data_IF_428708929037
#
_entry.id   IF_428708929037
#
_cell.length_a   1.000
_cell.length_b   1.000
_cell.length_c   1.000
_cell.angle_alpha   90.00
_cell.angle_beta   90.00
_cell.angle_gamma   90.00
#
_symmetry.space_group_name_H-M   'P 1'
#
loop_
_entity.id
_entity.type
_entity.pdbx_description
1 polymer ?
#
# COMPACT_ATOMS: atom_id res chain seq x y z
N UNK A 1 -20.07 -11.52 15.83
CA UNK A 1 -20.98 -10.86 14.83
C UNK A 1 -20.89 -9.35 14.29
N UNK A 2 -20.30 -8.78 13.24
CA UNK A 2 -19.95 -7.06 12.68
C UNK A 2 -20.97 -6.65 11.76
N UNK A 3 -20.91 -6.60 10.62
CA UNK A 3 -22.55 -5.97 9.93
C UNK A 3 -23.65 -6.82 9.52
N UNK A 4 -22.95 -8.35 9.14
CA UNK A 4 -23.88 -9.16 8.08
C UNK A 4 -25.34 -8.93 9.38
N UNK A 5 -25.01 -9.06 10.51
CA UNK A 5 -25.88 -9.60 11.35
C UNK A 5 -26.39 -8.24 12.31
N UNK A 6 -26.23 -7.00 11.96
CA UNK A 6 -26.77 -5.87 12.69
C UNK A 6 -27.53 -5.15 11.92
N UNK A 7 -28.50 -4.98 12.23
CA UNK A 7 -29.90 -4.56 11.76
C UNK A 7 -29.61 -3.25 11.18
N UNK A 8 -29.21 -2.40 12.11
CA UNK A 8 -29.09 -1.25 11.88
C UNK A 8 -28.24 -0.93 10.12
N UNK A 9 -27.49 -2.07 9.81
CA UNK A 9 -26.29 -2.14 8.12
C UNK A 9 -27.03 -2.24 7.44
N UNK A 10 -28.50 -2.90 7.40
CA UNK A 10 -29.58 -3.35 6.53
C UNK A 10 -29.80 -2.38 5.48
N UNK A 11 -29.52 -3.00 4.23
CA UNK A 11 -29.78 -1.51 3.07
C UNK A 11 -28.98 -0.48 3.44
N UNK A 12 -27.93 -0.29 4.24
CA UNK A 12 -26.90 0.08 4.39
C UNK A 12 -25.56 0.44 3.59
N UNK A 13 -25.53 1.47 2.90
CA UNK A 13 -23.22 1.23 2.90
C UNK A 13 -22.96 1.63 4.25
N UNK A 14 -21.65 0.75 4.69
CA UNK A 14 -21.53 1.19 6.07
C UNK A 14 -19.63 1.68 5.71
N UNK A 15 -19.16 2.96 5.83
CA UNK A 15 -18.15 3.80 5.72
C UNK A 15 -16.99 2.99 6.82
N UNK A 16 -16.10 2.48 6.41
CA UNK A 16 -14.69 1.96 7.16
C UNK A 16 -13.80 3.48 7.44
N UNK A 17 -13.72 4.41 8.56
CA UNK A 17 -13.48 5.38 8.80
C UNK A 17 -12.57 5.80 10.38
N UNK A 18 -11.84 4.39 10.92
CA UNK A 18 -10.89 4.25 11.79
C UNK A 18 -10.37 5.69 12.24
N UNK A 19 -10.50 6.42 13.20
CA UNK A 19 -10.28 7.78 13.75
C UNK A 19 -8.63 7.59 13.78
N UNK A 20 -7.81 6.60 13.78
CA UNK A 20 -6.50 6.77 13.29
C UNK A 20 -6.13 6.41 12.20
N UNK A 21 -6.53 6.09 10.94
CA UNK A 21 -5.81 5.94 9.94
C UNK A 21 -6.55 6.70 8.81
N UNK A 22 -7.14 8.58 8.97
CA UNK A 22 -7.07 9.26 8.29
C UNK A 22 -5.61 10.02 7.92
N UNK A 23 -4.80 9.63 7.01
CA UNK A 23 -3.47 9.89 6.76
C UNK A 23 -3.16 10.65 5.23
N UNK A 24 -2.74 11.74 5.21
CA UNK A 24 -2.11 12.12 4.11
C UNK A 24 -0.86 11.19 3.20
N UNK A 25 -0.55 11.48 2.10
CA UNK A 25 0.58 10.50 2.02
C UNK A 25 1.64 11.06 2.74
N UNK A 26 1.79 12.25 3.01
CA UNK A 26 2.85 12.67 3.36
C UNK A 26 3.67 12.17 4.86
N UNK A 27 2.07 11.74 5.87
CA UNK A 27 2.50 11.39 6.86
C UNK A 27 2.29 9.92 6.58
N UNK A 28 1.80 9.14 5.53
CA UNK A 28 2.24 8.08 5.67
C UNK A 28 3.89 7.67 4.96
N UNK A 29 4.33 8.64 3.94
CA UNK A 29 5.50 8.42 3.49
C UNK A 29 6.78 8.78 4.57
N UNK A 30 6.24 9.84 6.03
CA UNK A 30 6.90 10.15 7.07
C UNK A 30 7.46 8.84 7.99
N UNK A 31 6.45 8.03 8.26
CA UNK A 31 6.52 6.54 8.92
C UNK A 31 6.81 5.86 8.39
N UNK A 32 6.67 5.49 7.10
CA UNK A 32 7.52 4.64 6.58
C UNK A 32 9.26 4.85 6.50
N UNK A 33 9.65 6.32 6.44
CA UNK A 33 11.15 6.76 6.33
C UNK A 33 11.33 6.55 7.99
N UNK A 34 10.69 6.64 8.67
CA UNK A 34 10.78 6.79 10.39
C UNK A 34 11.07 4.97 10.20
N UNK A 35 10.18 4.37 9.59
CA UNK A 35 10.27 2.62 9.53
C UNK A 35 11.95 1.70 9.16
N UNK A 36 12.14 2.83 7.95
CA UNK A 36 13.61 2.42 7.30
C UNK A 36 15.11 3.19 7.51
N UNK A 37 14.57 4.03 8.69
CA UNK A 37 15.79 4.53 8.94
C UNK A 37 16.76 5.28 7.92
N UNK A 38 15.63 5.87 6.89
CA UNK A 38 16.50 6.75 5.91
C UNK A 38 15.44 7.58 5.01
N UNK A 39 15.63 8.89 5.01
CA UNK A 39 14.68 9.29 4.02
C UNK A 39 14.72 9.06 2.65
N UNK A 40 13.88 9.17 2.10
CA UNK A 40 13.06 9.10 0.66
C UNK A 40 12.90 10.40 -0.44
N UNK A 41 13.76 10.38 -1.62
CA UNK A 41 13.66 11.80 -2.56
C UNK A 41 11.65 11.17 -2.92
N UNK A 42 11.15 12.79 -2.55
CA UNK A 42 10.27 13.01 -2.58
C UNK A 42 9.82 14.08 -4.17
N UNK A 43 8.60 13.30 -5.01
CA UNK A 43 8.27 14.17 -6.46
C UNK A 43 6.80 14.52 -6.10
N UNK A 44 6.58 15.79 -6.62
CA UNK A 44 5.15 16.36 -6.30
C UNK A 44 4.17 15.92 -7.89
N UNK A 45 3.41 14.84 -7.98
CA UNK A 45 2.69 14.68 -9.41
C UNK A 45 1.75 16.05 -9.18
N UNK A 46 1.34 16.92 -10.52
CA UNK A 46 0.13 17.71 -10.25
C UNK A 46 -1.11 17.23 -10.34
N UNK A 47 -2.07 17.23 -10.52
CA UNK A 47 -3.29 17.09 -11.31
C UNK A 47 -3.68 16.82 -12.90
N UNK A 48 -3.13 18.04 -13.43
CA UNK A 48 -2.83 17.40 -14.89
C UNK A 48 -2.14 16.33 -15.20
N UNK A 49 -1.02 16.66 -14.78
CA UNK A 49 -0.04 15.06 -15.31
C UNK A 49 -0.44 13.89 -14.18
N UNK A 50 -1.28 14.06 -13.05
CA UNK A 50 -2.26 12.79 -13.24
C UNK A 50 -3.37 12.29 -14.44
N UNK A 51 -4.84 13.15 -14.89
CA UNK A 51 -5.03 13.34 -15.76
C UNK A 51 -4.41 12.87 -17.10
N UNK A 52 -3.38 13.33 -17.50
CA UNK A 52 -2.65 12.83 -18.85
C UNK A 52 -2.35 11.53 -18.89
N UNK A 53 -1.74 11.01 -17.56
CA UNK A 53 -0.97 9.55 -17.14
C UNK A 53 -2.75 8.44 -17.14
N UNK A 54 -3.88 9.11 -16.61
CA UNK A 54 -5.23 8.09 -17.01
C UNK A 54 -5.40 8.12 -18.31
N UNK A 55 -5.34 9.19 -19.11
CA UNK A 55 -5.37 8.62 -20.19
C UNK A 55 -4.97 7.88 -21.61
N UNK A 56 -3.62 7.82 -21.24
CA UNK A 56 -2.67 6.91 -21.89
C UNK A 56 -2.33 5.90 -21.13
N UNK A 57 -2.66 5.73 -19.90
CA UNK A 57 -2.30 4.33 -18.92
C UNK A 57 -3.44 3.27 -19.33
N UNK A 58 -2.97 2.01 -20.34
CA UNK A 58 -3.78 0.69 -20.65
C UNK A 58 -3.19 0.12 -19.39
N UNK A 59 -4.36 -0.72 -18.23
CA UNK A 59 -3.77 -1.44 -17.36
C UNK A 59 -2.99 -2.50 -17.89
N UNK A 60 -3.21 -3.09 -19.36
CA UNK A 60 -2.44 -4.19 -19.86
C UNK A 60 -0.92 -3.79 -19.77
N UNK A 61 -0.55 -3.33 -20.57
CA UNK A 61 0.65 -2.55 -20.81
C UNK A 61 1.13 -2.28 -19.29
N UNK A 62 0.83 -1.71 -17.79
CA UNK A 62 0.89 -1.24 -17.03
C UNK A 62 1.63 -2.99 -15.93
N UNK A 63 0.73 -3.79 -16.28
CA UNK A 63 1.28 -5.39 -16.06
C UNK A 63 2.29 -6.00 -16.61
N UNK A 64 2.68 -5.64 -17.53
CA UNK A 64 3.05 -5.91 -18.46
C UNK A 64 4.96 -5.52 -18.24
N UNK A 65 4.68 -3.93 -17.76
CA UNK A 65 5.99 -3.30 -18.04
C UNK A 65 6.62 -3.45 -16.25
N UNK A 66 5.44 -3.75 -15.27
CA UNK A 66 5.62 -4.27 -14.12
C UNK A 66 6.33 -5.24 -13.82
N UNK A 67 5.98 -6.54 -14.38
CA UNK A 67 6.10 -7.64 -14.41
C UNK A 67 7.89 -7.83 -15.15
N UNK A 68 7.95 -7.59 -15.94
CA UNK A 68 9.41 -6.82 -16.49
C UNK A 68 10.12 -5.97 -15.43
N UNK A 69 9.78 -5.01 -14.68
CA UNK A 69 10.45 -4.46 -13.70
C UNK A 69 10.60 -5.61 -12.62
N UNK A 70 9.97 -6.00 -11.93
CA UNK A 70 10.29 -7.43 -11.03
C UNK A 70 10.99 -8.28 -11.85
N UNK A 71 10.99 -9.27 -12.50
CA UNK A 71 12.49 -9.97 -13.25
C UNK A 71 13.87 -9.25 -13.65
N UNK A 72 13.66 -7.69 -13.65
CA UNK A 72 15.12 -6.81 -13.43
C UNK A 72 15.47 -7.23 -12.44
N UNK A 73 14.64 -6.33 -11.39
CA UNK A 73 14.87 -6.24 -9.35
C UNK A 73 15.56 -7.83 -9.43
N UNK A 74 14.90 -9.02 -9.60
CA UNK A 74 15.80 -10.38 -9.19
C UNK A 74 17.33 -10.42 -9.79
N UNK A 75 17.40 -9.98 -11.14
CA UNK A 75 18.83 -10.05 -11.25
C UNK A 75 19.83 -9.02 -10.89
N UNK A 76 19.12 -7.74 -10.05
CA UNK A 76 19.77 -6.78 -9.18
C UNK A 76 20.26 -7.73 -7.65
N UNK A 77 19.73 -8.44 -7.35
CA UNK A 77 19.69 -8.84 -5.88
C UNK A 77 21.25 -10.09 -5.98
N UNK A 78 22.26 -10.35 -6.88
CA UNK A 78 23.49 -11.06 -6.77
C UNK A 78 24.70 -11.02 -5.99
N UNK A 79 24.11 -9.51 -4.85
CA UNK A 79 25.07 -9.29 -3.97
C UNK A 79 23.98 -9.34 -2.57
N UNK A 80 23.58 -9.99 -1.66
CA UNK A 80 22.69 -10.41 -0.95
C UNK A 80 23.36 -9.41 0.68
N UNK A 81 22.21 -8.96 1.04
CA UNK A 81 21.91 -8.33 2.49
C UNK A 81 21.15 -9.34 2.88
N UNK A 82 21.52 -10.00 4.08
CA UNK A 82 20.91 -11.62 4.57
C UNK A 82 19.23 -11.53 5.13
N UNK A 83 19.07 -9.93 5.33
CA UNK A 83 17.66 -9.69 5.86
C UNK A 83 16.53 -9.60 5.45
N UNK A 84 16.24 -10.25 4.01
CA UNK A 84 14.71 -9.81 3.36
C UNK A 84 14.48 -10.84 3.15
N UNK A 85 14.48 -11.87 3.84
CA UNK A 85 13.27 -13.54 3.94
C UNK A 85 12.76 -13.12 5.34
N UNK A 86 12.58 -12.03 5.42
CA UNK A 86 11.52 -11.88 6.87
C UNK A 86 10.23 -11.48 5.65
N UNK A 87 9.08 -11.73 5.03
CA UNK A 87 7.92 -12.01 4.77
C UNK A 87 7.05 -10.68 6.15
N UNK A 88 6.98 -9.53 6.23
CA UNK A 88 6.13 -9.25 7.27
C UNK A 88 5.04 -9.70 8.01
N UNK A 89 5.54 -10.42 9.10
CA UNK A 89 4.79 -11.28 9.44
C UNK A 89 3.34 -10.07 10.57
N UNK A 90 2.05 -10.45 10.31
CA UNK A 90 1.38 -9.42 10.71
C UNK A 90 1.34 -9.82 12.36
N UNK A 91 1.43 -8.40 12.59
CA UNK A 91 1.70 -8.46 14.15
C UNK A 91 0.07 -9.42 14.86
N UNK A 92 0.96 -9.63 15.90
CA UNK A 92 -0.12 -10.86 16.48
C UNK A 92 -1.14 -9.68 16.99
N UNK A 93 -1.16 -8.77 17.49
CA UNK A 93 -2.38 -7.67 17.52
C UNK A 93 -3.27 -7.69 15.86
N UNK A 94 -2.73 -7.91 15.08
CA UNK A 94 -4.08 -8.25 14.26
C UNK A 94 -4.69 -9.38 13.93
N UNK A 95 -4.28 -10.21 14.74
CA UNK A 95 -5.18 -11.89 15.25
C UNK A 95 -5.93 -11.82 16.59
N UNK A 96 -5.88 -10.55 17.36
CA UNK A 96 -7.06 -10.28 18.56
C UNK A 96 -8.12 -10.18 17.97
N UNK A 97 -8.66 -9.91 16.98
CA UNK A 97 -10.23 -9.62 16.87
C UNK A 97 -10.83 -10.89 16.20
N UNK A 98 -10.80 -11.83 16.74
CA UNK A 98 -11.60 -12.99 17.10
C UNK A 98 -11.22 -13.56 18.72
N UNK A 99 -12.64 -12.77 19.06
CA UNK A 99 -13.12 -13.66 20.19
C UNK A 99 -13.95 -12.96 20.69
#
# INVERSE_FOLDING_TARGET
>A
MKCVDDDRTLNKTVHFRPPSNPLSINELASLWEEKIGRKLPRVTITEDELLALAEVININECFTEFAKKIVNNKAATAGQHPDLTEAPSPKPEALALVA
#
